data_IF_351296917115
#
_entry.id   IF_351296917115
#
_cell.length_a   1.000
_cell.length_b   1.000
_cell.length_c   1.000
_cell.angle_alpha   90.00
_cell.angle_beta   90.00
_cell.angle_gamma   90.00
#
_symmetry.space_group_name_H-M   'P 1'
#
loop_
_entity.id
_entity.type
_entity.pdbx_description
1 polymer ?
#
# COMPACT_ATOMS: atom_id res chain seq x y z
N UNK A 1 39.88 7.27 33.42
CA UNK A 1 38.90 7.89 33.68
C UNK A 1 38.32 8.71 32.71
N UNK A 2 36.84 8.36 31.91
CA UNK A 2 36.50 9.38 30.80
C UNK A 2 35.43 10.54 31.46
N UNK A 3 35.99 11.69 31.16
CA UNK A 3 35.10 13.05 31.66
C UNK A 3 33.53 13.22 31.12
N UNK A 4 33.34 13.41 32.27
CA UNK A 4 31.44 13.99 32.62
C UNK A 4 30.97 14.66 30.78
N UNK A 5 32.07 15.74 30.72
CA UNK A 5 31.90 15.76 29.50
C UNK A 5 32.06 14.84 27.87
N UNK A 6 33.44 14.18 28.05
CA UNK A 6 32.76 12.95 26.84
C UNK A 6 32.07 11.92 26.94
N UNK A 7 31.63 11.56 28.18
CA UNK A 7 29.82 11.37 28.56
C UNK A 7 29.09 11.40 27.67
N UNK A 8 28.77 12.68 27.80
CA UNK A 8 27.52 13.50 27.61
C UNK A 8 27.90 13.57 26.07
N UNK A 9 28.91 13.68 25.28
CA UNK A 9 29.21 13.62 23.92
C UNK A 9 28.80 12.56 23.00
N UNK A 10 29.72 11.61 23.84
CA UNK A 10 29.40 10.10 23.73
C UNK A 10 27.57 9.83 23.53
N UNK A 11 26.76 10.14 24.45
CA UNK A 11 25.10 9.50 24.45
C UNK A 11 24.95 10.24 23.59
N UNK A 12 25.10 11.88 23.61
CA UNK A 12 24.24 12.57 21.96
C UNK A 12 24.90 11.78 20.47
N UNK A 13 26.15 11.25 20.37
CA UNK A 13 26.52 10.35 19.43
C UNK A 13 25.67 9.64 18.83
N UNK A 14 26.09 8.57 19.80
CA UNK A 14 24.67 7.20 19.78
C UNK A 14 23.09 7.76 19.52
N UNK A 15 22.63 8.36 20.30
CA UNK A 15 21.40 8.64 19.85
C UNK A 15 21.59 9.50 18.31
N UNK A 16 22.07 10.06 17.97
CA UNK A 16 21.88 10.60 16.51
C UNK A 16 22.37 9.63 15.66
N UNK A 17 22.86 8.62 16.08
CA UNK A 17 23.67 7.28 15.32
C UNK A 17 22.45 6.38 15.06
N UNK A 18 21.59 6.52 16.39
CA UNK A 18 19.93 5.01 16.24
C UNK A 18 19.28 6.26 15.32
N UNK A 19 19.23 7.49 15.66
CA UNK A 19 18.04 8.29 15.07
C UNK A 19 18.28 7.96 13.24
N UNK A 20 19.60 7.93 12.92
CA UNK A 20 19.75 8.14 11.50
C UNK A 20 19.87 6.51 10.76
N UNK A 21 20.13 5.50 11.75
CA UNK A 21 19.80 4.12 11.56
C UNK A 21 18.31 3.86 11.25
N UNK A 22 17.08 4.02 12.21
CA UNK A 22 15.94 4.06 12.55
C UNK A 22 15.52 4.71 11.08
N UNK A 23 15.86 6.27 10.50
CA UNK A 23 15.37 6.53 9.19
C UNK A 23 15.74 6.24 8.28
N UNK A 24 17.11 5.70 8.04
CA UNK A 24 17.51 5.03 7.46
C UNK A 24 16.50 3.52 7.20
N UNK A 25 16.14 2.83 8.06
CA UNK A 25 15.05 1.49 8.17
C UNK A 25 13.86 2.25 7.54
N UNK A 26 13.32 2.94 7.85
CA UNK A 26 11.86 3.68 7.62
C UNK A 26 12.04 3.59 5.86
N UNK A 27 13.19 4.51 5.49
CA UNK A 27 12.90 4.95 3.98
C UNK A 27 13.89 3.51 3.52
N UNK A 28 13.92 2.37 3.85
CA UNK A 28 14.32 1.34 2.75
C UNK A 28 12.83 0.59 2.70
N UNK A 29 11.98 0.54 4.67
CA UNK A 29 10.79 0.21 3.97
C UNK A 29 9.83 0.85 3.04
N UNK A 30 9.70 2.28 3.01
CA UNK A 30 9.13 3.16 2.58
C UNK A 30 9.99 2.91 0.84
N UNK A 31 10.95 2.32 0.36
CA UNK A 31 11.55 2.41 -1.22
C UNK A 31 11.14 0.76 -1.58
N UNK A 32 10.60 -0.19 -0.75
CA UNK A 32 10.25 -1.39 -0.98
C UNK A 32 8.75 -1.18 -1.37
N UNK A 33 8.47 -0.58 -0.80
CA UNK A 33 6.70 0.07 -0.94
C UNK A 33 6.63 1.43 -1.38
N UNK A 34 6.72 1.87 -2.47
CA UNK A 34 6.51 2.91 -2.89
C UNK A 34 5.10 3.80 -2.16
N UNK A 35 5.57 5.06 -1.52
CA UNK A 35 3.96 5.49 -1.20
C UNK A 35 2.65 5.41 -2.19
N UNK A 36 2.13 4.74 -1.88
CA UNK A 36 0.75 5.05 -2.95
C UNK A 36 0.41 6.56 -2.69
N UNK A 37 0.78 6.76 -4.29
CA UNK A 37 0.63 8.35 -4.52
C UNK A 37 -0.56 8.87 -3.71
N UNK A 38 -0.52 9.40 -2.34
CA UNK A 38 -1.80 9.94 -1.54
C UNK A 38 -1.77 11.31 -2.30
N UNK A 39 -2.16 11.11 -3.40
CA UNK A 39 -2.91 12.26 -4.04
C UNK A 39 -3.88 12.72 -3.32
N UNK A 40 -3.59 13.98 -3.00
CA UNK A 40 -5.13 14.65 -1.83
C UNK A 40 -6.05 14.32 -2.60
N UNK A 41 -7.25 13.74 -2.52
CA UNK A 41 -8.82 14.54 -3.34
C UNK A 41 -8.29 14.50 -4.33
N UNK A 42 -8.82 13.61 -5.17
CA UNK A 42 -9.03 13.96 -6.70
C UNK A 42 -10.51 13.18 -6.92
N UNK A 43 -11.54 14.15 -6.93
CA UNK A 43 -12.60 14.23 -7.01
C UNK A 43 -12.57 13.92 -8.42
N UNK A 44 -12.28 12.84 -8.48
CA UNK A 44 -12.38 11.94 -9.87
C UNK A 44 -13.25 10.39 -9.58
N UNK A 45 -14.50 10.70 -10.58
CA UNK A 45 -15.71 9.37 -10.59
C UNK A 45 -15.36 8.04 -10.39
N UNK A 46 -13.53 7.49 -10.60
CA UNK A 46 -12.72 6.61 -10.71
C UNK A 46 -12.10 6.33 -9.37
N UNK A 47 -12.91 4.83 -8.89
CA UNK A 47 -11.84 4.46 -8.25
C UNK A 47 -10.71 3.34 -8.22
N UNK A 48 -10.00 3.62 -7.87
CA UNK A 48 -8.68 2.64 -8.43
C UNK A 48 -8.26 1.65 -7.56
N UNK A 49 -8.00 0.66 -7.57
CA UNK A 49 -7.27 -1.02 -6.74
C UNK A 49 -6.15 -1.27 -7.47
N UNK A 50 -5.21 -1.96 -6.73
CA UNK A 50 -3.89 -2.64 -6.88
C UNK A 50 -4.05 -3.70 -6.18
N UNK A 51 -4.01 -4.36 -7.43
CA UNK A 51 -3.95 -6.21 -6.59
C UNK A 51 -2.64 -6.77 -6.24
N UNK A 52 -1.81 -6.54 -5.12
CA UNK A 52 -0.04 -6.99 -5.22
C UNK A 52 0.10 -8.10 -4.99
N UNK A 53 0.94 -9.11 -5.00
CA UNK A 53 1.22 -10.14 -4.58
C UNK A 53 2.07 -9.34 -3.44
N UNK A 54 2.00 -11.12 -2.56
CA UNK A 54 2.58 -10.53 -1.25
C UNK A 54 4.19 -11.09 -1.01
N UNK A 55 4.91 -10.21 -0.31
CA UNK A 55 6.07 -10.78 -0.55
C UNK A 55 6.36 -12.58 0.28
N UNK A 56 5.17 -13.11 1.17
CA UNK A 56 5.07 -14.13 1.56
C UNK A 56 4.69 -15.28 0.78
N UNK A 57 4.00 -15.08 -0.84
CA UNK A 57 3.45 -15.62 -2.18
C UNK A 57 2.05 -16.29 -1.49
N UNK A 58 1.78 -16.23 -0.08
CA UNK A 58 0.23 -16.54 0.25
C UNK A 58 -0.60 -15.96 -0.12
N UNK A 59 -0.67 -15.42 -1.18
CA UNK A 59 -1.52 -14.25 -1.61
C UNK A 59 -1.31 -13.04 -2.38
N UNK A 60 -2.93 -12.15 -2.11
CA UNK A 60 -2.53 -11.06 -2.37
C UNK A 60 -3.27 -9.45 -1.86
N UNK A 61 -2.48 -8.79 -1.51
CA UNK A 61 -3.16 -7.40 -0.91
C UNK A 61 -4.11 -6.89 -1.91
N UNK A 62 -5.11 -6.34 -1.37
CA UNK A 62 -5.85 -5.28 -2.09
C UNK A 62 -5.97 -4.19 -1.69
N UNK A 63 -5.39 -3.72 -2.09
CA UNK A 63 -5.05 -1.82 -1.75
C UNK A 63 -5.68 -0.55 -2.85
N UNK A 64 -6.50 0.01 -2.02
CA UNK A 64 -7.21 1.38 -2.64
C UNK A 64 -7.08 2.18 -1.74
N UNK A 65 -7.37 3.65 -2.32
CA UNK A 65 -8.00 4.87 -1.54
C UNK A 65 -9.32 5.02 -1.22
N UNK A 66 -10.26 4.30 -1.77
CA UNK A 66 -11.73 3.94 -1.62
C UNK A 66 -11.77 3.30 -0.45
N UNK A 67 -11.05 2.38 0.26
CA UNK A 67 -11.07 1.82 1.24
C UNK A 67 -11.02 2.15 2.39
N UNK A 68 -11.99 1.96 3.34
CA UNK A 68 -12.27 2.62 4.79
C UNK A 68 -11.23 2.23 5.93
N UNK A 69 -10.73 0.98 4.86
CA UNK A 69 -9.60 0.52 6.27
C UNK A 69 -8.30 -0.09 5.44
N UNK A 70 -7.15 -0.48 6.27
CA UNK A 70 -6.10 -1.14 5.99
C UNK A 70 -6.34 -1.96 4.72
N UNK A 71 -5.41 -2.32 4.07
CA UNK A 71 -4.94 -3.72 2.68
C UNK A 71 -5.94 -4.63 3.10
N UNK A 72 -7.19 -4.71 2.37
CA UNK A 72 -7.38 -6.16 2.84
C UNK A 72 -6.16 -7.23 2.33
N UNK A 73 -6.91 -8.56 3.00
CA UNK A 73 -5.90 -9.77 2.32
C UNK A 73 -6.35 -10.87 1.61
N UNK A 74 -6.53 -11.59 0.84
CA UNK A 74 -7.61 -13.08 -0.05
C UNK A 74 -6.16 -13.40 -0.04
N UNK A 75 -6.41 -14.76 0.37
CA UNK A 75 -5.47 -15.86 -0.10
C UNK A 75 -6.54 -17.13 -0.37
N UNK A 76 -5.86 -18.23 -1.31
CA UNK A 76 -6.66 -19.34 -1.57
C UNK A 76 -6.04 -19.25 -2.84
N UNK A 77 -6.61 -20.21 -3.94
CA UNK A 77 -7.07 -20.45 -5.38
C UNK A 77 -7.82 -19.46 -5.94
N UNK A 78 -8.75 -18.51 -5.41
CA UNK A 78 -9.64 -17.70 -5.71
C UNK A 78 -9.38 -16.17 -5.64
N UNK A 79 -8.10 -15.95 -4.87
CA UNK A 79 -7.83 -14.69 -4.16
C UNK A 79 -7.97 -13.65 -4.98
N UNK A 80 -7.46 -13.69 -6.32
CA UNK A 80 -7.70 -13.12 -7.43
C UNK A 80 -8.96 -12.51 -7.46
N UNK A 81 -9.53 -13.54 -7.96
CA UNK A 81 -11.27 -13.20 -8.16
C UNK A 81 -11.88 -12.59 -7.00
N UNK A 82 -11.67 -13.47 -6.08
CA UNK A 82 -12.64 -12.70 -4.61
C UNK A 82 -12.24 -11.59 -4.57
N UNK A 83 -10.90 -10.65 -4.52
CA UNK A 83 -10.83 -9.35 -4.66
C UNK A 83 -10.92 -8.14 -5.66
N UNK A 84 -10.94 -8.56 -7.02
CA UNK A 84 -11.86 -8.32 -7.99
C UNK A 84 -13.29 -8.09 -7.86
N UNK A 85 -14.01 -9.29 -7.22
CA UNK A 85 -15.28 -9.03 -7.08
C UNK A 85 -15.39 -8.03 -5.61
N UNK A 86 -14.82 -8.63 -4.88
CA UNK A 86 -14.58 -6.82 -3.90
C UNK A 86 -14.77 -5.55 -4.21
N UNK A 87 -14.11 -5.56 -5.24
CA UNK A 87 -13.90 -3.57 -5.77
C UNK A 87 -14.56 -3.62 -7.24
N UNK A 88 -15.11 -4.23 -7.64
CA UNK A 88 -15.93 -4.02 -8.02
C UNK A 88 -17.52 -3.87 -7.20
N UNK A 89 -18.21 -4.79 -6.05
CA UNK A 89 -18.87 -4.77 -5.43
C UNK A 89 -18.60 -3.35 -4.39
N UNK A 90 -17.87 -2.85 -3.88
CA UNK A 90 -17.43 -1.57 -3.18
C UNK A 90 -17.72 -0.41 -4.19
N UNK A 91 -17.25 -0.78 -5.53
CA UNK A 91 -17.78 0.62 -6.66
C UNK A 91 -18.86 0.76 -7.26
N UNK A 92 -19.82 -0.08 -6.85
CA UNK A 92 -20.88 0.01 -7.88
C UNK A 92 -21.48 1.48 -7.92
N UNK A 93 -21.51 2.83 -7.84
CA UNK A 93 -21.86 3.28 -7.77
C UNK A 93 -20.75 4.36 -8.55
N UNK A 94 -19.33 3.91 -8.63
CA UNK A 94 -18.68 4.55 -9.03
C UNK A 94 -17.60 4.54 -10.52
N UNK A 95 -17.35 4.60 -11.34
CA UNK A 95 -16.38 3.66 -12.23
C UNK A 95 -14.99 3.37 -11.37
N UNK A 96 -14.32 2.14 -11.90
CA UNK A 96 -13.39 1.66 -11.23
C UNK A 96 -12.41 0.73 -11.90
N UNK A 97 -11.41 1.14 -11.93
CA UNK A 97 -9.83 0.25 -12.39
C UNK A 97 -9.38 -0.35 -11.54
N UNK A 98 -9.26 -1.71 -11.34
CA UNK A 98 -8.62 -2.65 -11.07
C UNK A 98 -7.67 -3.31 -11.41
N UNK A 99 -6.63 -3.27 -11.30
CA UNK A 99 -5.00 -3.67 -11.71
C UNK A 99 -4.63 -4.64 -10.85
N UNK A 100 -3.99 -5.89 -11.56
CA UNK A 100 -3.52 -6.62 -10.92
C UNK A 100 -2.36 -6.45 -11.35
N UNK A 101 -1.14 -6.93 -10.57
CA UNK A 101 0.63 -6.93 -10.39
C UNK A 101 1.08 -8.17 -10.59
N UNK A 102 2.15 -8.15 -11.35
CA UNK A 102 3.14 -9.65 -10.79
C UNK A 102 4.11 -9.22 -9.67
N UNK A 103 4.64 -9.95 -9.44
CA UNK A 103 6.25 -9.80 -8.39
C UNK A 103 7.14 -9.39 -8.51
N UNK A 104 7.15 -8.68 -9.90
CA UNK A 104 8.06 -7.52 -10.45
C UNK A 104 6.78 -6.31 -10.05
N UNK A 105 6.23 -5.81 -10.07
CA UNK A 105 5.43 -4.71 -10.11
C UNK A 105 5.17 -4.42 -11.71
N UNK A 106 4.75 -5.46 -12.47
CA UNK A 106 4.57 -4.90 -13.59
C UNK A 106 2.63 -5.28 -13.87
N UNK A 107 2.20 -4.45 -14.31
CA UNK A 107 0.57 -4.65 -14.47
C UNK A 107 0.68 -5.78 -15.53
N UNK A 108 -0.57 -7.05 -15.21
CA UNK A 108 -0.57 -8.35 -15.91
C UNK A 108 -2.27 -8.55 -16.18
N UNK A 109 -2.68 -7.96 -15.30
CA UNK A 109 -4.36 -7.80 -16.09
C UNK A 109 -4.67 -6.62 -15.54
N UNK A 110 -5.74 -5.79 -16.23
CA UNK A 110 -6.42 -4.71 -15.82
C UNK A 110 -8.06 -5.02 -16.04
N UNK A 111 -8.86 -4.47 -15.10
CA UNK A 111 -10.04 -4.77 -15.43
C UNK A 111 -10.93 -2.80 -14.80
N UNK A 112 -11.65 -2.74 -15.82
CA UNK A 112 -12.45 -1.71 -15.98
C UNK A 112 -13.76 -2.11 -14.93
N UNK A 113 -14.60 -1.06 -14.70
CA UNK A 113 -15.70 -1.22 -13.88
C UNK A 113 -16.81 0.06 -13.73
N UNK A 114 -18.08 -0.04 -15.00
CA UNK A 114 -18.73 1.49 -14.63
C UNK A 114 -19.57 1.19 -14.06
N UNK A 115 -19.29 2.46 -12.62
CA UNK A 115 -20.76 2.61 -12.13
C UNK A 115 -21.89 3.34 -12.36
N UNK A 116 -23.06 2.50 -12.92
CA UNK A 116 -23.97 2.30 -13.38
C UNK A 116 -25.37 2.51 -12.55
N UNK A 117 -24.98 2.24 -11.38
CA UNK A 117 -25.63 2.24 -9.75
C UNK A 117 -26.81 3.75 -9.85
N UNK A 118 -28.15 3.49 -10.53
CA UNK A 118 -29.14 4.22 -10.26
C UNK A 118 -29.91 3.93 -8.88
N UNK A 119 -29.63 4.64 -8.51
CA UNK A 119 -30.55 4.85 -7.12
C UNK A 119 -32.87 5.06 -7.92
N UNK A 120 -33.26 4.27 -6.79
CA UNK A 120 -34.57 3.91 -7.45
C UNK A 120 -35.71 4.95 -6.88
#
# INVERSE_FOLDING_TARGET
MKTLAQRQRNVVNLTKRARRVLKASINLVQQRWPKSNRLKHSTTSVHVYELRPRADKRGFDLISDALPYSPLWYRGPNAISDAIGYAKFYSRSHDAVIRVYDDAGNVIEQHGHAGDFKEW
#
